data_IF_918477419534
#
_entry.id   IF_918477419534
#
_cell.length_a   1.000
_cell.length_b   1.000
_cell.length_c   1.000
_cell.angle_alpha   90.00
_cell.angle_beta   90.00
_cell.angle_gamma   90.00
#
_symmetry.space_group_name_H-M   'P 1'
#
loop_
_entity.id
_entity.type
_entity.pdbx_description
1 polymer ?
#
# COMPACT_ATOMS: atom_id res chain seq x y z
N UNK A 1 15.92 -20.56 -10.81
CA UNK A 1 14.44 -20.65 -10.07
C UNK A 1 13.70 -20.07 -11.33
N UNK A 2 12.41 -20.58 -11.52
CA UNK A 2 11.52 -20.50 -12.51
C UNK A 2 10.03 -19.74 -12.01
N UNK A 3 10.10 -18.55 -11.97
CA UNK A 3 9.22 -17.49 -11.67
C UNK A 3 9.50 -16.52 -13.32
N UNK A 4 8.05 -16.06 -12.88
CA UNK A 4 7.76 -15.00 -14.32
C UNK A 4 8.10 -13.68 -13.48
N UNK A 5 7.68 -13.54 -12.23
CA UNK A 5 7.86 -12.41 -11.69
C UNK A 5 8.35 -12.43 -10.57
N UNK A 6 9.33 -11.49 -10.03
CA UNK A 6 9.88 -12.09 -8.14
C UNK A 6 9.17 -10.43 -7.45
N UNK A 7 9.03 -11.21 -6.56
CA UNK A 7 8.36 -9.86 -5.41
C UNK A 7 9.22 -9.60 -4.61
N UNK A 8 9.78 -8.31 -4.03
CA UNK A 8 10.82 -8.16 -2.84
C UNK A 8 9.92 -7.74 -1.75
N UNK A 9 10.35 -8.51 -0.96
CA UNK A 9 9.45 -7.97 0.25
C UNK A 9 8.13 -8.29 0.77
N UNK A 10 7.74 -9.04 1.79
CA UNK A 10 6.49 -9.97 2.10
C UNK A 10 5.48 -8.46 2.81
N UNK A 11 5.97 -7.75 3.02
CA UNK A 11 4.97 -6.73 3.51
C UNK A 11 3.28 -6.54 2.30
N UNK A 12 2.83 -5.40 2.84
CA UNK A 12 1.06 -5.64 2.37
C UNK A 12 1.33 -5.27 0.90
N UNK A 13 2.08 -4.26 0.27
CA UNK A 13 2.50 -3.99 -1.25
C UNK A 13 2.61 -5.38 -1.97
N UNK A 14 3.55 -5.84 -1.08
CA UNK A 14 4.41 -7.14 -1.78
C UNK A 14 2.94 -8.28 -2.02
N UNK A 15 2.73 -8.30 -1.05
CA UNK A 15 1.39 -9.27 -0.53
C UNK A 15 0.02 -8.80 -1.41
N UNK A 16 -0.01 -7.24 -1.54
CA UNK A 16 -1.13 -7.26 -2.99
C UNK A 16 -0.51 -7.63 -4.33
N UNK A 17 0.28 -7.36 -4.80
CA UNK A 17 1.38 -7.34 -5.68
C UNK A 17 1.39 -9.25 -6.12
N UNK A 18 1.62 -9.96 -5.30
CA UNK A 18 1.78 -11.39 -5.36
C UNK A 18 -0.16 -11.81 -6.11
N UNK A 19 -0.66 -11.07 -5.00
CA UNK A 19 -2.34 -11.40 -4.83
C UNK A 19 -2.73 -11.34 -7.02
N UNK A 20 -2.58 -9.89 -7.04
CA UNK A 20 -2.93 -9.39 -8.40
C UNK A 20 -2.02 -10.20 -9.43
N UNK A 21 -0.39 -10.49 -9.44
CA UNK A 21 0.17 -11.50 -10.07
C UNK A 21 -0.08 -12.95 -10.46
N UNK A 22 -0.67 -13.66 -9.42
CA UNK A 22 -1.40 -15.04 -9.38
C UNK A 22 -2.82 -15.02 -9.71
N UNK A 23 -3.53 -14.01 -9.38
CA UNK A 23 -4.56 -13.85 -10.56
C UNK A 23 -4.46 -13.80 -12.01
N UNK A 24 -3.73 -13.59 -12.42
CA UNK A 24 -3.34 -13.33 -13.89
C UNK A 24 -2.48 -14.68 -14.22
N UNK A 25 -2.28 -16.13 -13.65
CA UNK A 25 -2.07 -17.01 -13.69
C UNK A 25 -0.24 -16.87 -14.11
N UNK A 26 0.40 -15.85 -13.27
CA UNK A 26 2.03 -15.75 -13.61
C UNK A 26 2.46 -16.48 -12.17
N UNK A 27 3.37 -17.11 -11.95
CA UNK A 27 4.05 -17.66 -11.01
C UNK A 27 5.22 -16.30 -10.82
N UNK A 28 5.30 -16.75 -9.35
CA UNK A 28 5.91 -15.48 -8.62
C UNK A 28 6.80 -16.20 -7.61
N UNK A 29 7.83 -15.55 -7.30
CA UNK A 29 8.38 -16.03 -6.09
C UNK A 29 8.50 -14.66 -5.38
N UNK A 30 8.32 -14.81 -4.10
CA UNK A 30 7.98 -13.54 -3.12
C UNK A 30 9.59 -14.11 -2.19
N UNK A 31 10.36 -12.97 -2.14
CA UNK A 31 11.26 -12.92 -1.26
C UNK A 31 11.42 -12.06 -0.41
N UNK A 32 11.90 -12.51 0.53
CA UNK A 32 11.73 -11.48 2.09
C UNK A 32 12.52 -11.83 3.29
N UNK A 33 13.37 -10.71 3.43
CA UNK A 33 14.57 -10.62 4.59
C UNK A 33 13.93 -11.63 5.47
N UNK A 34 12.52 -11.16 6.16
CA UNK A 34 12.21 -11.39 7.44
C UNK A 34 11.90 -13.39 6.62
N UNK A 35 11.33 -13.41 8.07
CA UNK A 35 10.91 -14.98 8.73
C UNK A 35 9.25 -15.37 8.58
N UNK A 36 8.84 -16.45 8.20
CA UNK A 36 8.17 -16.20 7.54
C UNK A 36 6.39 -16.20 8.46
N UNK A 37 6.98 -15.93 10.27
CA UNK A 37 5.71 -15.25 10.84
C UNK A 37 5.43 -13.83 10.85
N UNK A 38 6.60 -13.15 10.55
CA UNK A 38 6.48 -11.91 9.86
C UNK A 38 6.22 -11.04 8.43
N UNK A 39 5.11 -12.14 8.24
CA UNK A 39 4.50 -11.79 7.09
C UNK A 39 3.40 -11.06 6.99
N UNK A 40 3.05 -9.86 5.76
CA UNK A 40 2.79 -8.55 6.21
C UNK A 40 3.18 -6.94 6.52
N UNK A 41 4.36 -7.42 7.15
CA UNK A 41 5.47 -6.68 7.79
C UNK A 41 5.02 -5.33 8.51
N UNK A 42 4.99 -4.46 8.41
CA UNK A 42 4.81 -3.00 8.84
C UNK A 42 2.86 -2.74 9.18
N UNK A 43 2.59 -3.10 8.64
CA UNK A 43 1.16 -3.34 8.05
C UNK A 43 0.57 -3.74 9.28
N UNK A 44 0.79 -5.40 9.40
CA UNK A 44 0.71 -6.02 10.38
C UNK A 44 0.85 -5.02 12.19
N UNK A 45 1.79 -4.85 12.23
CA UNK A 45 1.92 -3.50 13.25
C UNK A 45 1.10 -2.37 13.76
N UNK A 46 0.72 -1.89 12.60
CA UNK A 46 -0.33 -0.90 12.43
C UNK A 46 -1.73 -0.71 12.95
N UNK A 47 -2.14 0.55 13.52
CA UNK A 47 -3.24 0.83 13.53
C UNK A 47 -4.69 0.17 12.11
N UNK A 48 -4.30 -0.21 11.26
CA UNK A 48 -4.69 -0.46 10.34
C UNK A 48 -5.89 0.85 9.89
N UNK A 49 -4.73 2.23 9.59
CA UNK A 49 -5.53 2.96 9.25
C UNK A 49 -5.94 3.10 7.68
N UNK A 50 -6.68 3.63 7.58
CA UNK A 50 -7.27 3.45 5.83
C UNK A 50 -7.53 5.28 5.71
N UNK A 51 -6.97 6.43 4.58
CA UNK A 51 -7.43 7.24 4.23
C UNK A 51 -8.85 6.86 2.93
N UNK A 52 -9.73 7.95 3.25
CA UNK A 52 -11.05 7.30 2.57
C UNK A 52 -11.58 8.90 2.39
N UNK A 53 -12.09 9.01 1.48
CA UNK A 53 -12.79 10.33 1.41
C UNK A 53 -14.27 10.15 0.64
N UNK A 54 -15.06 10.82 1.49
CA UNK A 54 -16.21 10.63 1.05
C UNK A 54 -17.00 9.51 1.59
N UNK A 55 -16.36 9.09 1.98
CA UNK A 55 -17.18 7.70 2.38
C UNK A 55 -18.44 7.26 3.18
N UNK A 56 -19.51 6.19 2.68
CA UNK A 56 -20.40 6.27 3.64
C UNK A 56 -19.99 6.07 5.29
N UNK A 57 -18.84 6.21 5.89
CA UNK A 57 -19.00 6.06 7.04
C UNK A 57 -18.89 7.71 7.45
N UNK A 58 -18.11 8.36 6.45
CA UNK A 58 -17.95 10.06 7.00
C UNK A 58 -19.28 10.87 7.15
N UNK A 59 -20.17 10.22 5.76
CA UNK A 59 -21.69 10.82 5.83
C UNK A 59 -22.26 10.45 6.95
N UNK A 60 -22.40 9.08 7.39
CA UNK A 60 -23.39 9.02 8.72
C UNK A 60 -22.64 9.63 9.87
N UNK A 61 -21.33 10.31 10.07
CA UNK A 61 -21.39 10.69 11.47
C UNK A 61 -21.31 12.40 10.76
N UNK A 62 -22.02 12.87 9.65
CA UNK A 62 -22.27 14.56 9.60
C UNK A 62 -20.68 14.80 8.67
N UNK A 63 -20.01 14.32 8.53
CA UNK A 63 -18.45 14.71 7.75
C UNK A 63 -18.97 14.94 6.45
N UNK A 64 -18.66 15.99 5.72
CA UNK A 64 -18.92 16.36 4.39
C UNK A 64 -17.27 16.50 3.75
N UNK A 65 -17.33 15.29 2.72
CA UNK A 65 -15.88 15.64 2.17
C UNK A 65 -16.07 15.45 0.64
N UNK A 66 -14.88 16.02 0.14
CA UNK A 66 -14.88 15.69 -1.59
C UNK A 66 -13.76 15.44 -1.84
N UNK A 67 -13.44 14.91 -3.13
CA UNK A 67 -12.05 15.11 -3.62
C UNK A 67 -11.29 16.23 -3.66
N UNK A 68 -11.69 17.43 -4.37
CA UNK A 68 -10.96 18.83 -4.48
C UNK A 68 -10.51 19.57 -3.24
N UNK A 69 -11.55 19.21 -1.93
CA UNK A 69 -11.20 19.27 -0.57
C UNK A 69 -10.11 18.63 0.05
N UNK A 70 -9.99 16.80 -0.39
CA UNK A 70 -8.96 16.07 -0.23
C UNK A 70 -7.54 16.74 -0.88
N UNK A 71 -7.75 16.90 -2.14
CA UNK A 71 -6.74 17.22 -2.62
C UNK A 71 -6.05 17.96 -2.47
N UNK A 72 -6.73 19.75 -2.26
CA UNK A 72 -6.07 20.58 -1.52
C UNK A 72 -5.34 20.07 0.26
N UNK A 73 -6.00 19.58 0.61
CA UNK A 73 -5.43 19.18 2.09
C UNK A 73 -4.24 18.61 1.85
N UNK A 74 -3.79 17.49 1.05
CA UNK A 74 -3.20 16.69 0.58
C UNK A 74 -2.06 17.33 0.08
N UNK A 75 -1.98 18.39 -0.97
CA UNK A 75 -0.96 19.02 -1.33
C UNK A 75 -0.73 20.01 -0.23
N UNK A 76 -1.23 20.99 0.21
CA UNK A 76 -1.21 21.57 1.77
C UNK A 76 -0.08 20.86 2.63
N UNK A 77 -0.12 19.33 2.47
CA UNK A 77 0.90 18.75 2.94
C UNK A 77 1.96 18.01 2.74
N UNK A 78 1.95 17.97 1.48
CA UNK A 78 2.98 17.10 1.38
C UNK A 78 4.02 18.51 1.26
N UNK A 79 4.15 19.28 0.99
CA UNK A 79 5.06 20.34 1.07
C UNK A 79 5.74 20.11 -0.95
N UNK A 80 5.57 19.84 -1.63
CA UNK A 80 6.20 19.59 -2.91
C UNK A 80 6.49 20.59 -3.50
N UNK A 81 7.94 20.89 -3.14
CA UNK A 81 8.11 22.18 -3.39
C UNK A 81 9.41 22.16 -4.82
N UNK A 82 9.83 21.12 -5.42
CA UNK A 82 10.40 21.18 -6.05
C UNK A 82 10.13 20.08 -7.69
N UNK A 83 8.88 20.75 -8.17
CA UNK A 83 7.94 20.62 -9.21
C UNK A 83 8.51 21.03 -10.94
N UNK A 84 9.30 22.32 -10.53
CA UNK A 84 9.85 22.80 -11.38
C UNK A 84 11.47 22.11 -11.44
N UNK A 85 11.66 22.58 -12.82
CA UNK A 85 13.39 22.53 -13.39
C UNK A 85 13.76 20.89 -13.82
N UNK A 86 15.01 21.16 -14.27
CA UNK A 86 15.99 19.89 -14.39
C UNK A 86 15.63 18.50 -13.86
N UNK A 87 15.13 18.67 -12.89
CA UNK A 87 15.06 17.49 -11.90
C UNK A 87 13.72 18.37 -11.24
N UNK A 88 12.86 17.60 -11.85
CA UNK A 88 11.67 17.77 -10.84
C UNK A 88 11.11 16.65 -10.10
N UNK A 89 11.89 16.58 -9.21
CA UNK A 89 12.03 15.18 -7.78
C UNK A 89 10.82 14.97 -6.98
N UNK A 90 9.99 15.98 -6.90
CA UNK A 90 8.74 15.78 -6.67
C UNK A 90 7.80 15.45 -8.00
N UNK A 91 7.89 15.34 -8.61
CA UNK A 91 6.68 15.18 -9.74
C UNK A 91 5.89 13.98 -9.81
N UNK A 92 7.09 12.85 -9.77
CA UNK A 92 6.56 11.66 -9.23
C UNK A 92 5.58 11.72 -8.33
N UNK A 93 5.91 11.98 -6.84
CA UNK A 93 5.46 11.98 -5.68
C UNK A 93 3.94 12.33 -5.85
N UNK A 94 4.04 13.81 -6.61
CA UNK A 94 2.73 14.34 -6.91
C UNK A 94 1.96 13.64 -7.85
N UNK A 95 2.06 13.13 -8.45
CA UNK A 95 1.29 11.93 -9.46
C UNK A 95 0.48 10.91 -8.55
N UNK A 96 1.25 10.11 -7.86
CA UNK A 96 1.17 9.20 -7.25
C UNK A 96 0.46 9.66 -5.93
N UNK A 97 0.88 10.29 -5.42
CA UNK A 97 -0.22 11.04 -4.27
C UNK A 97 -1.67 11.91 -4.78
N UNK A 98 -1.97 12.21 -6.61
CA UNK A 98 -3.10 12.38 -6.86
C UNK A 98 -3.73 11.35 -7.17
N UNK A 99 -3.03 10.13 -7.93
CA UNK A 99 -3.43 9.09 -8.18
C UNK A 99 -4.18 7.99 -6.84
N UNK A 100 -2.99 8.43 -5.73
CA UNK A 100 -4.24 7.56 -4.35
C UNK A 100 -5.55 8.30 -3.72
N UNK A 101 -5.44 9.32 -3.78
CA UNK A 101 -6.32 10.89 -3.68
C UNK A 101 -8.19 10.37 -4.40
N UNK A 102 -7.42 10.30 -5.86
CA UNK A 102 -8.64 9.94 -6.51
C UNK A 102 -9.12 8.05 -6.23
N UNK A 103 -8.13 7.18 -6.13
CA UNK A 103 -8.80 6.16 -5.83
C UNK A 103 -9.53 6.30 -4.51
N UNK A 104 -8.88 6.74 -3.40
CA UNK A 104 -9.52 6.97 -1.99
C UNK A 104 -10.80 7.31 -2.08
N UNK A 105 -11.16 8.48 -3.25
CA UNK A 105 -12.22 9.49 -3.15
C UNK A 105 -13.37 8.17 -4.57
N UNK A 106 -12.99 7.38 -5.22
CA UNK A 106 -13.53 6.45 -6.16
C UNK A 106 -13.83 5.47 -5.61
N UNK A 107 -13.32 4.23 -6.01
CA UNK A 107 -13.14 2.61 -5.77
C UNK A 107 -12.42 1.97 -4.65
N UNK A 108 -11.67 2.79 -4.06
CA UNK A 108 -10.85 1.92 -2.76
C UNK A 108 -12.09 1.04 -1.86
N UNK A 109 -12.98 1.86 -1.40
CA UNK A 109 -13.44 1.64 -0.48
C UNK A 109 -13.92 -0.03 -0.58
N UNK A 110 -14.66 0.11 -2.07
CA UNK A 110 -15.31 -1.32 -2.30
C UNK A 110 -14.40 -2.17 -3.03
N UNK A 111 -13.25 -1.71 -3.39
CA UNK A 111 -12.15 -2.78 -3.68
C UNK A 111 -11.94 -3.42 -2.40
N UNK A 112 -11.11 -2.63 -1.45
CA UNK A 112 -10.97 -2.91 0.12
C UNK A 112 -12.31 -4.19 0.63
N UNK A 113 -13.39 -3.89 0.32
CA UNK A 113 -14.50 -5.00 1.09
C UNK A 113 -14.26 -6.29 -0.21
N UNK A 114 -14.06 -6.13 -1.04
CA UNK A 114 -14.00 -7.01 -2.44
C UNK A 114 -12.53 -7.89 -2.19
N UNK A 115 -11.70 -7.41 -1.08
CA UNK A 115 -10.67 -8.41 -0.48
C UNK A 115 -10.31 -8.57 1.17
N UNK A 116 -11.91 -8.35 1.66
CA UNK A 116 -12.40 -8.85 2.47
C UNK A 116 -11.99 -7.85 3.55
N UNK A 117 -11.27 -6.83 3.67
CA UNK A 117 -11.17 -5.90 4.59
C UNK A 117 -12.22 -4.78 5.15
N UNK A 118 -12.77 -5.25 6.37
CA UNK A 118 -13.87 -4.84 7.18
C UNK A 118 -13.78 -3.33 7.96
N UNK A 119 -13.95 -2.41 7.87
CA UNK A 119 -13.44 -1.05 8.55
C UNK A 119 -14.78 -1.02 9.73
N UNK A 120 -14.31 -1.08 10.69
CA UNK A 120 -15.18 -0.09 11.80
C UNK A 120 -16.01 1.10 11.59
N UNK A 121 -17.07 1.30 12.36
CA UNK A 121 -18.06 2.29 11.89
C UNK A 121 -17.43 3.79 12.62
N UNK A 122 -16.01 4.23 13.01
CA UNK A 122 -15.46 5.13 13.20
C UNK A 122 -14.32 5.95 11.87
N UNK A 123 -14.43 7.24 12.10
CA UNK A 123 -13.51 7.89 11.52
C UNK A 123 -13.42 9.03 12.35
N UNK A 124 -11.78 8.61 12.55
CA UNK A 124 -11.18 9.82 13.34
C UNK A 124 -10.06 10.49 12.56
N UNK A 125 -9.53 11.58 13.31
CA UNK A 125 -8.66 12.52 12.26
C UNK A 125 -7.18 11.49 12.40
N UNK A 126 -6.55 12.06 11.28
CA UNK A 126 -4.81 11.54 11.22
C UNK A 126 -4.64 12.54 11.23
N UNK A 127 -3.27 12.89 10.66
CA UNK A 127 -2.71 14.45 10.60
C UNK A 127 -3.71 15.62 10.23
N UNK A 128 -2.89 16.52 11.76
CA UNK A 128 -3.83 17.99 11.11
C UNK A 128 -2.29 18.60 10.90
N UNK A 129 -1.62 18.33 9.96
CA UNK A 129 -0.66 19.41 9.37
C UNK A 129 0.28 20.13 10.16
N UNK A 130 1.72 20.14 10.70
CA UNK A 130 2.81 20.70 11.23
C UNK A 130 3.80 20.56 10.60
N UNK A 131 4.75 21.67 10.82
CA UNK A 131 6.16 21.26 10.05
C UNK A 131 6.10 22.28 9.45
N UNK A 132 7.14 21.33 8.34
CA UNK A 132 7.67 22.33 7.26
C UNK A 132 6.77 22.25 5.81
N UNK A 133 5.24 21.88 6.37
CA UNK A 133 3.94 21.58 5.09
C UNK A 133 3.01 22.83 4.89
N UNK A 134 2.70 23.87 3.99
CA UNK A 134 2.24 24.77 4.01
C UNK A 134 0.42 24.95 4.49
N UNK A 135 -0.01 23.52 4.72
CA UNK A 135 -0.68 23.01 4.96
C UNK A 135 -1.15 22.96 6.10
N UNK A 136 -3.02 22.99 6.81
CA UNK A 136 -3.25 22.45 7.96
C UNK A 136 -3.34 20.88 7.98
N UNK A 137 -3.35 20.04 6.90
CA UNK A 137 -3.37 18.75 7.01
C UNK A 137 -5.07 18.23 6.41
N UNK A 138 -5.24 17.76 7.15
CA UNK A 138 -6.82 17.19 6.72
C UNK A 138 -7.65 18.18 7.41
N UNK A 139 -8.37 18.52 6.64
CA UNK A 139 -9.54 19.80 7.12
C UNK A 139 -10.98 19.04 7.87
N UNK A 140 -11.12 17.49 7.47
CA UNK A 140 -12.08 17.12 7.95
C UNK A 140 -10.98 14.93 8.46
N UNK A 141 -11.98 14.30 9.52
CA UNK A 141 -11.42 13.00 9.36
C UNK A 141 -11.77 12.10 8.11
N UNK A 142 -10.43 11.49 7.90
CA UNK A 142 -10.43 10.54 7.02
C UNK A 142 -9.82 9.46 7.41
N UNK A 143 -9.23 9.17 8.36
CA UNK A 143 -8.77 8.09 9.17
C UNK A 143 -9.87 7.29 9.62
N UNK A 144 -10.16 6.19 8.50
CA UNK A 144 -10.65 4.97 8.96
C UNK A 144 -10.03 3.68 9.42
N UNK A 145 -10.53 3.25 10.23
CA UNK A 145 -10.32 2.01 11.00
C UNK A 145 -10.80 0.43 10.31
N UNK A 146 -9.68 -0.34 10.13
CA UNK A 146 -10.01 -1.88 9.77
C UNK A 146 -10.48 -2.34 11.16
N UNK A 147 -11.19 -3.37 10.79
CA UNK A 147 -11.44 -4.18 12.03
C UNK A 147 -10.18 -5.65 11.89
N UNK A 148 -9.59 -5.20 13.43
CA UNK A 148 -8.74 -6.17 13.29
C UNK A 148 -7.53 -5.47 13.48
N UNK A 149 -7.31 -3.96 13.23
CA UNK A 149 -6.57 -3.33 12.65
C UNK A 149 -5.31 -3.48 11.65
N UNK A 150 -4.28 -3.65 12.12
CA UNK A 150 -3.26 -3.76 11.58
C UNK A 150 -3.09 -5.37 10.58
N UNK A 151 -3.16 -6.62 10.75
CA UNK A 151 -3.91 -7.61 10.83
C UNK A 151 -4.95 -7.63 10.17
N UNK A 152 -6.10 -6.74 10.32
CA UNK A 152 -7.53 -6.59 9.27
C UNK A 152 -6.85 -6.12 8.36
N UNK A 153 -5.79 -5.80 7.72
CA UNK A 153 -5.72 -5.32 6.44
C UNK A 153 -4.56 -6.31 5.36
N UNK A 154 -3.58 -6.58 6.45
CA UNK A 154 -2.39 -7.86 6.46
C UNK A 154 -3.08 -8.83 5.77
N UNK A 155 -3.60 -9.39 6.68
CA UNK A 155 -3.99 -10.75 6.61
C UNK A 155 -4.50 -11.56 6.01
N UNK A 156 -6.01 -10.30 4.96
CA UNK A 156 -6.34 -11.05 4.03
C UNK A 156 -5.41 -11.31 2.77
N UNK A 157 -4.65 -10.63 2.68
CA UNK A 157 -3.56 -10.93 1.58
C UNK A 157 -2.28 -12.12 2.05
N UNK A 158 -2.26 -12.27 3.06
CA UNK A 158 -0.98 -12.97 3.65
C UNK A 158 -1.93 -14.23 3.36
N UNK A 159 -3.08 -14.55 3.33
CA UNK A 159 -4.00 -15.85 3.39
C UNK A 159 -4.03 -16.20 1.99
N UNK A 160 -4.36 -15.20 0.99
CA UNK A 160 -4.41 -15.57 -0.55
C UNK A 160 -2.66 -15.83 -1.14
N UNK A 161 -1.87 -15.31 -0.56
CA UNK A 161 -0.32 -15.54 -0.79
C UNK A 161 0.09 -16.98 -0.54
N UNK A 162 -0.80 -17.32 0.83
CA UNK A 162 -0.20 -19.05 1.43
C UNK A 162 -1.24 -19.94 0.70
N UNK A 163 -2.65 -19.56 0.23
CA UNK A 163 -3.22 -20.03 -1.08
C UNK A 163 -2.46 -20.50 -2.10
N UNK A 164 -2.29 -19.38 -3.05
CA UNK A 164 -1.54 -19.26 -4.05
C UNK A 164 -0.36 -20.12 -4.23
N UNK A 165 0.50 -20.53 -3.18
CA UNK A 165 2.06 -20.89 -2.81
C UNK A 165 1.40 -22.90 -2.63
N UNK A 166 0.04 -22.91 -1.99
CA UNK A 166 -0.64 -23.99 -1.63
C UNK A 166 -0.88 -24.88 -3.50
N UNK A 167 -1.15 -23.59 -4.42
CA UNK A 167 -1.73 -24.06 -5.14
C UNK A 167 -0.47 -24.43 -6.79
N UNK A 168 0.76 -24.21 -5.83
CA UNK A 168 2.09 -24.22 -7.13
C UNK A 168 2.17 -22.38 -7.85
N UNK A 169 1.33 -21.56 -7.97
CA UNK A 169 1.54 -20.31 -8.43
C UNK A 169 2.58 -19.10 -7.71
N UNK A 170 2.81 -19.73 -6.13
CA UNK A 170 3.71 -18.55 -5.46
C UNK A 170 4.54 -19.30 -4.52
N UNK A 171 6.34 -19.39 -4.74
CA UNK A 171 7.11 -19.76 -3.90
C UNK A 171 7.22 -18.69 -2.96
N UNK A 172 7.42 -18.93 -1.31
CA UNK A 172 7.92 -18.42 -0.66
C UNK A 172 9.30 -18.16 -0.71
N UNK A 173 10.25 -16.92 -0.48
CA UNK A 173 12.10 -17.47 -0.02
C UNK A 173 11.85 -16.25 1.51
N UNK A 174 11.40 -16.51 2.42
CA UNK A 174 11.97 -16.38 3.54
C UNK A 174 13.52 -16.15 3.81
N UNK A 175 14.06 -15.38 4.84
CA UNK A 175 15.40 -15.55 4.97
C UNK A 175 15.88 -14.65 4.20
N UNK A 176 15.84 -14.04 2.95
CA UNK A 176 16.19 -13.85 1.59
C UNK A 176 16.36 -12.55 1.60
N UNK A 177 17.92 -11.23 1.99
CA UNK A 177 17.65 -10.63 1.96
C UNK A 177 18.42 -9.99 0.65
N UNK A 178 17.91 -9.42 -0.07
CA UNK A 178 17.98 -8.98 -1.77
C UNK A 178 18.66 -7.66 -1.49
N UNK A 179 20.30 -7.21 -1.97
CA UNK A 179 20.87 -7.00 -2.06
C UNK A 179 21.02 -6.09 -3.64
N UNK A 180 20.95 -6.51 -4.16
CA UNK A 180 21.12 -5.68 -6.04
C UNK A 180 20.41 -7.14 -6.66
N UNK A 181 19.84 -6.14 -8.52
CA UNK A 181 19.42 -6.49 -9.27
C UNK A 181 20.44 -6.94 -10.40
N UNK A 182 20.23 -8.12 -10.94
CA UNK A 182 20.89 -8.64 -11.63
C UNK A 182 20.63 -8.42 -13.07
N UNK A 183 20.99 -7.81 -13.97
CA UNK A 183 21.05 -6.84 -15.44
C UNK A 183 21.85 -7.20 -16.05
N UNK A 184 21.10 -7.99 -17.31
CA UNK A 184 21.55 -8.31 -18.44
C UNK A 184 20.84 -7.34 -20.13
N UNK A 185 21.99 -7.23 -20.24
CA UNK A 185 21.52 -6.23 -21.57
C UNK A 185 20.37 -5.28 -21.31
N UNK A 186 20.70 -3.99 -20.22
CA UNK A 186 19.70 -3.62 -19.95
C UNK A 186 18.45 -4.26 -19.35
N UNK A 187 18.46 -5.54 -19.42
CA UNK A 187 16.99 -5.97 -18.49
C UNK A 187 17.69 -6.76 -17.24
N UNK A 188 16.58 -6.41 -16.77
CA UNK A 188 16.50 -7.36 -14.87
C UNK A 188 16.49 -8.67 -15.06
N UNK A 189 17.07 -9.50 -15.15
CA UNK A 189 17.13 -11.07 -14.48
C UNK A 189 16.95 -11.44 -13.99
N UNK A 190 17.13 -11.01 -12.74
CA UNK A 190 17.14 -11.92 -11.00
C UNK A 190 17.25 -10.73 -10.13
N UNK A 191 17.41 -10.99 -8.90
CA UNK A 191 17.90 -10.50 -7.62
C UNK A 191 19.06 -11.60 -6.90
N UNK A 192 20.35 -10.83 -6.34
CA UNK A 192 20.66 -11.68 -5.50
C UNK A 192 21.14 -10.88 -4.08
N UNK A 193 21.51 -11.54 -3.04
CA UNK A 193 21.58 -11.60 -1.96
C UNK A 193 22.23 -11.92 -1.01
N UNK A 194 21.86 -12.21 0.48
CA UNK A 194 22.31 -12.45 1.65
C UNK A 194 20.96 -13.34 1.91
N UNK A 195 21.05 -14.27 2.69
CA UNK A 195 20.65 -15.55 3.91
C UNK A 195 21.40 -14.99 5.30
N UNK A 196 20.45 -14.02 6.30
CA UNK A 196 21.15 -13.59 7.10
C UNK A 196 21.01 -14.67 8.66
#
# INVERSE_FOLDING_TARGET
MDADVIVVGGGLAGLVAAHELTRTGRRVALVDQENAANLGGQAFWSFGGLFLVNSPEQRRLGVRDCLDLAWRDWRGSAGWDRLDGPQAEDEWAMRWGRAYVEFAAGEKRDWLRRHDIKLTPMVGWAERGAGKAFGHGNSVPRFHVAWGTGTGVSEPFALRAKEAAKAGRLTFHHRHRVDQLRVESGRVTGVSGAIP
#
